data_IF_163873333783
#
_entry.id   IF_163873333783
#
_cell.length_a   1.000
_cell.length_b   1.000
_cell.length_c   1.000
_cell.angle_alpha   90.00
_cell.angle_beta   90.00
_cell.angle_gamma   90.00
#
_symmetry.space_group_name_H-M   'P 1'
#
loop_
_entity.id
_entity.type
_entity.pdbx_description
1 polymer ?
#
# COMPACT_ATOMS: atom_id res chain seq x y z
N UNK A 1 -20.13 27.23 4.30
CA UNK A 1 -18.93 26.77 3.73
C UNK A 1 -19.05 26.21 2.31
N UNK A 2 -18.98 26.77 1.29
CA UNK A 2 -19.47 25.56 0.32
C UNK A 2 -18.56 24.45 0.23
N UNK A 3 -19.28 23.50 -0.11
CA UNK A 3 -18.55 22.38 0.16
C UNK A 3 -18.17 22.40 -1.74
N UNK A 4 -17.02 22.46 -1.57
CA UNK A 4 -16.23 22.26 -3.53
C UNK A 4 -16.34 20.31 -3.44
N UNK A 5 -17.17 20.58 -4.53
CA UNK A 5 -17.54 18.93 -4.64
C UNK A 5 -16.46 18.32 -5.58
N UNK A 6 -15.44 17.95 -4.95
CA UNK A 6 -14.00 17.13 -4.91
C UNK A 6 -14.05 16.57 -6.27
N UNK A 7 -13.72 16.69 -7.46
CA UNK A 7 -13.64 15.64 -8.39
C UNK A 7 -12.25 14.96 -8.50
N UNK A 8 -11.70 13.46 -8.76
CA UNK A 8 -10.76 13.04 -8.90
C UNK A 8 -10.01 13.35 -10.28
N UNK A 9 -8.71 13.62 -9.80
CA UNK A 9 -7.99 13.51 -11.54
C UNK A 9 -8.16 12.55 -11.92
N UNK A 10 -8.14 12.45 -13.62
CA UNK A 10 -8.13 11.33 -14.27
C UNK A 10 -6.55 10.96 -14.58
N UNK A 11 -6.32 10.18 -14.85
CA UNK A 11 -5.29 9.37 -14.79
C UNK A 11 -5.09 8.46 -16.32
N UNK A 12 -6.27 8.69 -16.99
CA UNK A 12 -6.39 7.55 -18.24
C UNK A 12 -5.68 8.08 -19.50
N UNK A 13 -4.95 9.54 -19.51
CA UNK A 13 -4.06 9.71 -20.93
C UNK A 13 -2.93 9.57 -20.12
N UNK A 14 -2.25 7.70 -20.51
CA UNK A 14 -1.21 7.40 -20.00
C UNK A 14 0.06 7.72 -20.75
N UNK A 15 -0.20 8.47 -21.98
CA UNK A 15 0.68 8.71 -22.63
C UNK A 15 1.50 10.03 -22.51
N UNK A 16 0.26 10.82 -21.70
CA UNK A 16 0.65 12.51 -21.35
C UNK A 16 1.38 12.14 -19.75
N UNK A 17 0.93 10.92 -19.19
CA UNK A 17 2.00 10.73 -18.05
C UNK A 17 3.28 10.05 -18.03
N UNK A 18 3.50 9.22 -19.33
CA UNK A 18 5.34 8.84 -19.81
C UNK A 18 6.07 10.36 -19.19
N UNK A 19 6.07 11.40 -19.78
CA UNK A 19 7.01 12.18 -19.98
C UNK A 19 7.11 13.00 -18.20
N UNK A 20 5.71 13.08 -17.52
CA UNK A 20 5.78 13.57 -16.08
C UNK A 20 6.44 13.04 -15.37
N UNK A 21 6.54 11.44 -15.53
CA UNK A 21 6.78 10.53 -14.59
C UNK A 21 8.28 10.22 -14.64
N UNK A 22 8.82 10.36 -16.07
CA UNK A 22 10.03 10.12 -16.52
C UNK A 22 11.00 11.58 -15.85
N UNK A 23 10.40 12.87 -15.80
CA UNK A 23 11.12 13.63 -15.01
C UNK A 23 10.90 13.56 -13.72
N UNK A 24 9.64 13.48 -13.26
CA UNK A 24 9.99 13.26 -11.27
C UNK A 24 10.02 12.25 -10.36
N UNK A 25 10.48 11.07 -11.53
CA UNK A 25 11.61 9.80 -11.14
C UNK A 25 12.60 9.52 -11.89
N UNK A 26 13.85 9.55 -12.26
CA UNK A 26 14.15 9.51 -12.84
C UNK A 26 15.18 8.45 -12.17
N UNK A 27 14.67 7.51 -11.18
CA UNK A 27 15.21 6.00 -10.46
C UNK A 27 14.26 5.04 -11.84
N UNK A 28 13.47 5.28 -12.01
CA UNK A 28 12.38 4.73 -13.08
C UNK A 28 12.40 4.76 -14.45
N UNK A 29 13.09 5.59 -14.96
CA UNK A 29 13.44 6.08 -16.31
C UNK A 29 14.82 5.31 -16.52
N UNK A 30 14.30 4.52 -18.11
CA UNK A 30 13.10 5.58 -18.69
C UNK A 30 11.98 4.60 -18.77
N UNK A 31 10.89 5.55 -18.35
CA UNK A 31 9.75 5.33 -18.38
C UNK A 31 8.53 4.97 -19.73
N UNK A 32 8.17 3.66 -19.86
CA UNK A 32 7.94 3.69 -21.16
C UNK A 32 6.58 2.19 -21.18
N UNK A 33 5.67 2.57 -22.08
CA UNK A 33 4.33 1.85 -21.89
C UNK A 33 3.81 1.24 -20.78
N UNK A 34 2.72 2.30 -20.07
CA UNK A 34 2.23 2.42 -19.71
C UNK A 34 0.85 1.56 -19.19
N UNK A 35 0.73 0.87 -18.10
CA UNK A 35 -0.64 0.60 -18.07
C UNK A 35 -0.96 0.96 -16.60
N UNK A 36 -2.69 0.38 -16.67
CA UNK A 36 -3.65 0.78 -15.17
C UNK A 36 -3.33 -0.69 -14.34
N UNK A 37 -2.75 -0.58 -13.46
CA UNK A 37 -3.34 -1.94 -12.11
C UNK A 37 -4.46 -1.88 -11.84
N UNK A 38 -4.98 -0.90 -11.29
CA UNK A 38 -5.97 -0.99 -10.81
C UNK A 38 -6.24 0.10 -10.00
N UNK A 39 -7.18 0.96 -9.52
CA UNK A 39 -7.69 2.02 -8.70
C UNK A 39 -8.48 1.53 -7.48
N UNK A 40 -7.97 2.55 -6.45
CA UNK A 40 -8.55 2.18 -5.08
C UNK A 40 -9.26 3.47 -4.31
N UNK A 41 -9.75 3.82 -3.15
CA UNK A 41 -10.36 4.59 -2.67
C UNK A 41 -9.29 5.96 -2.99
N UNK A 42 -7.96 5.60 -2.58
CA UNK A 42 -6.91 7.01 -2.82
C UNK A 42 -5.77 7.16 -3.88
N UNK A 43 -5.85 6.03 -4.58
CA UNK A 43 -5.39 5.78 -6.16
C UNK A 43 -4.88 5.09 -6.79
N UNK A 44 -4.97 5.78 -8.38
CA UNK A 44 -4.79 5.47 -9.42
C UNK A 44 -3.55 4.19 -9.09
N UNK A 45 -2.99 3.26 -9.47
CA UNK A 45 -2.04 2.53 -9.69
C UNK A 45 -1.45 2.27 -11.16
N UNK A 46 -0.08 2.62 -11.94
CA UNK A 46 -0.26 2.81 -12.88
C UNK A 46 1.06 1.74 -12.83
N UNK A 47 1.61 0.65 -13.88
CA UNK A 47 2.47 0.08 -13.76
C UNK A 47 3.26 0.77 -15.60
N UNK A 48 4.61 0.17 -15.46
CA UNK A 48 5.29 0.59 -16.88
C UNK A 48 6.13 -1.11 -17.13
N UNK A 49 6.51 -1.02 -18.64
CA UNK A 49 7.30 -2.18 -18.73
C UNK A 49 8.46 -2.32 -18.47
N UNK A 50 9.55 -0.85 -17.91
CA UNK A 50 10.22 -1.00 -16.81
C UNK A 50 10.52 -1.67 -15.53
N UNK A 51 9.30 -1.90 -15.12
CA UNK A 51 9.29 -2.71 -14.00
C UNK A 51 9.11 -1.84 -12.59
N UNK A 52 8.67 -0.64 -13.02
CA UNK A 52 8.10 0.08 -11.78
C UNK A 52 6.11 0.17 -12.06
N UNK A 53 5.92 0.67 -10.57
CA UNK A 53 4.28 1.05 -10.16
C UNK A 53 4.48 2.22 -9.44
N UNK A 54 4.07 3.34 -10.14
CA UNK A 54 3.31 4.15 -9.44
C UNK A 54 2.14 4.34 -9.13
N UNK A 55 1.97 4.85 -7.69
CA UNK A 55 0.24 5.33 -6.87
C UNK A 55 0.61 6.42 -6.94
N UNK A 56 -0.41 7.07 -7.88
CA UNK A 56 -0.80 8.56 -8.11
C UNK A 56 -2.18 8.92 -7.26
N UNK A 57 -1.75 10.06 -6.61
CA UNK A 57 -3.14 9.87 -5.64
C UNK A 57 -4.16 10.88 -6.06
N UNK A 58 -5.78 10.38 -5.71
CA UNK A 58 -6.24 10.77 -6.36
C UNK A 58 -7.65 12.26 -5.29
N UNK A 59 -7.16 12.01 -3.72
CA UNK A 59 -7.36 12.96 -3.31
C UNK A 59 -6.49 13.47 -2.30
N UNK A 60 -6.80 14.76 -1.89
CA UNK A 60 -5.89 16.04 -1.42
C UNK A 60 -5.18 14.70 0.01
N UNK A 61 -5.87 14.32 0.65
CA UNK A 61 -5.54 13.92 2.26
C UNK A 61 -4.08 12.33 1.84
N UNK A 62 -4.17 12.03 0.64
CA UNK A 62 -3.20 11.28 0.29
C UNK A 62 -1.56 11.37 0.25
N UNK A 63 -1.08 12.79 -0.26
CA UNK A 63 0.19 12.90 0.09
C UNK A 63 0.86 12.81 1.48
N UNK A 64 0.02 13.47 2.27
CA UNK A 64 0.57 12.73 3.97
C UNK A 64 0.82 11.19 3.82
N UNK A 65 0.18 10.27 3.39
CA UNK A 65 0.14 8.85 3.20
C UNK A 65 1.42 8.43 2.24
N UNK A 66 1.75 8.88 1.43
CA UNK A 66 2.56 8.70 0.63
C UNK A 66 4.30 9.23 1.47
N UNK A 67 3.85 9.82 1.85
CA UNK A 67 5.39 10.88 2.40
C UNK A 67 5.46 10.02 3.59
N UNK A 68 4.50 9.11 4.67
CA UNK A 68 4.43 8.45 5.37
C UNK A 68 5.14 6.91 4.88
N UNK A 69 4.54 6.58 3.98
CA UNK A 69 4.87 5.06 3.28
C UNK A 69 6.54 5.54 2.77
N UNK A 70 6.58 6.74 2.31
CA UNK A 70 8.27 6.92 1.83
C UNK A 70 9.14 6.62 3.02
N UNK A 71 9.12 7.49 4.21
CA UNK A 71 9.23 7.22 5.68
C UNK A 71 9.40 5.87 6.14
N UNK A 72 8.83 4.91 6.32
CA UNK A 72 8.26 4.10 7.15
C UNK A 72 8.76 2.65 6.16
N UNK A 73 8.84 2.60 4.41
CA UNK A 73 8.99 1.47 3.67
C UNK A 73 10.69 1.38 4.07
N UNK A 74 11.35 2.12 3.71
CA UNK A 74 12.78 2.29 3.96
C UNK A 74 13.20 1.60 5.11
N UNK A 75 12.81 1.60 5.79
CA UNK A 75 13.04 1.33 7.44
C UNK A 75 12.56 0.05 7.25
N UNK A 76 11.02 -0.34 7.52
CA UNK A 76 10.55 -1.53 7.24
C UNK A 76 11.61 -3.09 6.55
N UNK A 77 12.58 -2.03 5.37
CA UNK A 77 13.47 -3.33 4.49
C UNK A 77 14.13 -3.27 4.91
N UNK A 78 14.77 -2.78 6.03
CA UNK A 78 16.10 -2.89 7.21
C UNK A 78 15.54 -4.61 7.82
N UNK A 79 14.59 -4.96 8.01
CA UNK A 79 14.02 -5.65 9.19
C UNK A 79 14.10 -6.80 8.43
N UNK A 80 14.26 -8.01 8.92
CA UNK A 80 13.85 -9.41 8.86
C UNK A 80 12.30 -9.48 8.15
N UNK A 81 12.04 -9.64 6.95
CA UNK A 81 10.12 -10.06 6.84
C UNK A 81 10.18 -10.98 6.00
N UNK A 82 9.35 -11.84 6.12
CA UNK A 82 9.07 -13.06 5.78
C UNK A 82 8.81 -12.94 4.50
N UNK A 83 8.41 -11.80 3.45
CA UNK A 83 8.05 -11.44 2.38
C UNK A 83 8.00 -10.40 1.99
N UNK A 84 8.32 -10.41 0.70
CA UNK A 84 8.77 -8.84 -0.36
C UNK A 84 7.70 -7.84 0.17
N UNK A 85 8.40 -6.69 0.41
CA UNK A 85 7.44 -5.53 0.54
C UNK A 85 8.23 -4.51 -0.45
N UNK A 86 7.27 -3.11 -0.79
CA UNK A 86 7.26 -2.11 -1.71
C UNK A 86 8.88 -1.43 -1.11
N UNK A 87 9.73 -1.35 -2.20
CA UNK A 87 11.15 -0.47 -1.99
C UNK A 87 10.85 0.82 -2.85
N UNK A 88 10.45 2.00 -1.95
CA UNK A 88 10.01 3.40 -2.75
C UNK A 88 11.27 4.07 -3.55
N UNK A 89 11.44 4.27 -4.64
CA UNK A 89 12.60 5.29 -5.20
C UNK A 89 12.40 5.96 -5.62
N UNK A 90 10.70 6.61 -5.67
CA UNK A 90 10.84 8.19 -5.60
C UNK A 90 9.19 8.31 -5.05
N UNK A 91 9.36 9.53 -4.45
CA UNK A 91 8.43 10.36 -3.86
C UNK A 91 7.95 11.55 -4.73
N UNK A 92 6.67 11.30 -5.36
CA UNK A 92 6.20 12.58 -6.17
C UNK A 92 5.67 13.57 -5.50
N UNK A 93 6.09 14.96 -6.01
CA UNK A 93 5.45 16.32 -5.14
C UNK A 93 4.01 16.40 -6.16
N UNK A 94 3.28 16.64 -5.05
CA UNK A 94 1.89 17.36 -5.20
C UNK A 94 2.23 18.64 -6.22
N UNK A 95 1.24 18.75 -7.00
CA UNK A 95 1.05 19.87 -8.24
C UNK A 95 1.42 19.06 -9.41
N UNK A 96 0.52 20.03 -10.27
CA UNK A 96 1.01 20.50 -11.97
C UNK A 96 0.35 18.90 -12.63
N UNK A 97 1.49 17.59 -13.16
CA UNK A 97 0.42 16.50 -13.28
C UNK A 97 0.13 15.20 -12.51
N UNK A 98 0.54 15.58 -11.30
CA UNK A 98 0.33 14.78 -9.67
C UNK A 98 -0.36 15.54 -8.97
N UNK A 99 -1.38 16.48 -9.20
CA UNK A 99 -2.44 17.20 -8.58
C UNK A 99 -2.04 16.82 -6.94
N UNK A 100 -1.87 15.52 -6.58
CA UNK A 100 -1.86 14.80 -4.90
C UNK A 100 -0.81 14.07 -4.94
N UNK A 101 0.37 14.50 -5.87
CA UNK A 101 1.50 13.32 -5.44
C UNK A 101 1.29 12.24 -6.12
N UNK A 102 2.25 11.57 -5.54
CA UNK A 102 2.29 9.92 -5.80
C UNK A 102 3.49 9.62 -4.96
N UNK A 103 3.83 8.24 -5.14
CA UNK A 103 4.98 7.42 -5.01
C UNK A 103 5.51 6.15 -5.89
N UNK A 104 6.47 6.25 -5.94
CA UNK A 104 6.93 4.86 -7.20
C UNK A 104 7.79 3.54 -6.83
N UNK A 105 7.61 2.59 -6.85
CA UNK A 105 8.79 1.67 -6.38
C UNK A 105 8.71 0.62 -7.42
N UNK A 106 9.81 -0.53 -7.77
CA UNK A 106 9.89 -1.80 -8.28
C UNK A 106 8.88 -2.81 -7.92
N UNK A 107 8.11 -3.03 -9.43
CA UNK A 107 6.90 -3.60 -9.03
C UNK A 107 7.83 -5.13 -8.51
N UNK A 108 6.46 -5.32 -7.48
CA UNK A 108 7.09 -6.87 -7.01
C UNK A 108 6.46 -7.82 -7.75
N UNK A 109 6.87 -8.88 -8.37
CA UNK A 109 6.85 -9.89 -8.47
C UNK A 109 5.80 -11.20 -7.76
N UNK A 110 4.71 -11.56 -8.48
CA UNK A 110 3.73 -11.91 -8.27
C UNK A 110 2.28 -12.11 -8.84
N UNK A 111 1.56 -12.66 -8.36
CA UNK A 111 -0.10 -12.19 -8.89
C UNK A 111 -0.51 -12.03 -7.63
N UNK A 112 -1.67 -11.30 -7.81
CA UNK A 112 -2.60 -11.32 -6.79
C UNK A 112 -3.49 -12.40 -6.13
N UNK A 113 -3.33 -12.56 -4.73
CA UNK A 113 -3.94 -13.97 -4.57
C UNK A 113 -5.68 -13.83 -5.05
N UNK A 114 -6.07 -15.09 -5.67
CA UNK A 114 -7.65 -15.01 -6.17
C UNK A 114 -8.29 -15.05 -4.57
N UNK A 115 -9.85 -14.65 -4.77
CA UNK A 115 -10.75 -14.42 -3.97
C UNK A 115 -10.95 -15.93 -3.29
N UNK A 116 -11.04 -16.64 -4.22
CA UNK A 116 -11.59 -18.06 -3.65
C UNK A 116 -10.21 -19.19 -4.09
N UNK A 117 -9.60 -19.58 -2.99
CA UNK A 117 -8.47 -20.47 -2.41
C UNK A 117 -9.33 -22.11 -3.04
N UNK A 118 -8.14 -23.00 -3.24
CA UNK A 118 -8.10 -24.23 -3.23
C UNK A 118 -8.09 -24.79 -1.62
N UNK A 119 -8.39 -25.51 -1.12
CA UNK A 119 -7.78 -26.33 0.04
C UNK A 119 -6.45 -26.51 0.90
N UNK A 120 -6.05 -27.16 -0.31
CA UNK A 120 -4.24 -27.52 -0.67
C UNK A 120 -3.57 -26.35 0.32
N UNK A 121 -3.78 -24.63 -0.55
CA UNK A 121 -3.28 -23.54 -0.54
C UNK A 121 -2.99 -22.64 0.89
N UNK A 122 -4.49 -22.99 1.47
CA UNK A 122 -4.84 -22.43 2.81
C UNK A 122 -4.10 -22.71 3.77
N UNK A 123 -3.54 -23.70 4.11
CA UNK A 123 -2.68 -23.61 5.23
C UNK A 123 -0.88 -23.54 5.04
N UNK A 124 -0.27 -23.51 4.09
CA UNK A 124 0.80 -22.91 3.57
C UNK A 124 0.26 -20.99 3.71
N UNK A 125 -0.54 -20.36 3.56
CA UNK A 125 -1.25 -19.19 3.10
C UNK A 125 -0.84 -18.70 4.52
N UNK A 126 -1.82 -19.18 5.66
CA UNK A 126 -2.26 -18.77 6.29
C UNK A 126 -0.89 -18.88 7.29
N UNK A 127 0.45 -19.81 7.23
CA UNK A 127 1.15 -20.07 8.32
C UNK A 127 2.01 -18.78 7.65
N UNK A 128 2.11 -18.20 6.47
CA UNK A 128 3.02 -17.06 5.93
C UNK A 128 2.57 -16.05 6.74
N UNK A 129 1.46 -15.63 6.49
CA UNK A 129 0.57 -14.25 6.81
C UNK A 129 0.40 -14.32 8.62
N UNK A 130 0.54 -15.00 8.92
CA UNK A 130 0.53 -15.65 10.65
C UNK A 130 2.11 -15.12 10.65
N UNK A 131 3.28 -15.63 10.05
CA UNK A 131 4.73 -15.59 10.69
C UNK A 131 5.05 -13.61 9.70
N UNK A 132 4.34 -12.80 8.53
CA UNK A 132 4.22 -11.74 8.45
C UNK A 132 4.29 -10.96 9.91
N UNK A 133 2.56 -11.50 10.17
CA UNK A 133 2.25 -10.58 11.38
C UNK A 133 2.79 -10.51 12.57
N UNK A 134 3.00 -11.81 12.55
CA UNK A 134 4.16 -11.91 14.11
C UNK A 134 5.54 -11.21 13.91
N UNK A 135 6.18 -10.87 12.66
CA UNK A 135 6.94 -10.39 12.61
C UNK A 135 7.06 -8.74 12.78
N UNK A 136 5.92 -8.49 11.96
CA UNK A 136 5.80 -7.01 12.06
C UNK A 136 5.14 -6.46 13.51
N UNK A 137 4.57 -7.37 14.33
CA UNK A 137 4.60 -7.00 16.23
C UNK A 137 5.35 -7.19 16.67
N UNK A 138 6.82 -7.73 16.33
CA UNK A 138 7.48 -7.69 17.27
C UNK A 138 8.83 -6.83 16.66
N UNK A 139 8.75 -5.84 15.64
CA UNK A 139 9.24 -4.99 15.78
C UNK A 139 8.94 -3.46 17.09
N UNK A 140 10.29 -2.65 17.58
CA UNK A 140 10.81 -1.93 18.06
C UNK A 140 9.28 -0.82 17.42
N UNK A 141 8.75 -0.46 18.33
CA UNK A 141 7.47 0.82 18.55
C UNK A 141 8.47 2.19 18.55
N UNK A 142 9.45 2.02 19.71
CA UNK A 142 10.32 2.91 19.28
C UNK A 142 10.91 3.73 18.09
N UNK A 143 12.14 2.27 17.41
CA UNK A 143 12.17 2.44 16.20
C UNK A 143 11.50 2.98 15.50
N UNK A 144 10.49 2.51 15.00
CA UNK A 144 9.44 2.75 14.56
C UNK A 144 9.22 4.35 14.67
N UNK A 145 8.59 4.66 15.62
CA UNK A 145 8.80 6.37 16.14
C UNK A 145 9.71 6.67 15.35
N UNK A 146 11.01 6.56 16.05
CA UNK A 146 12.24 7.60 15.22
C UNK A 146 12.16 7.46 13.52
N UNK A 147 11.54 6.19 12.84
CA UNK A 147 11.95 6.17 11.58
C UNK A 147 10.33 7.12 11.39
N UNK A 148 9.70 7.50 11.73
CA UNK A 148 8.44 8.47 11.34
C UNK A 148 6.97 7.78 11.14
N UNK A 149 7.01 6.67 12.27
CA UNK A 149 5.62 6.44 12.24
C UNK A 149 4.99 7.04 13.05
N UNK A 150 3.44 7.44 13.17
CA UNK A 150 2.90 8.20 14.05
C UNK A 150 2.29 7.18 15.50
N UNK A 151 2.23 8.13 16.53
CA UNK A 151 1.76 6.87 17.55
C UNK A 151 0.29 6.50 17.29
N UNK A 152 -0.07 5.84 17.35
CA UNK A 152 -1.54 5.07 17.41
C UNK A 152 -2.01 5.62 18.74
N UNK A 153 -1.71 6.04 19.84
CA UNK A 153 -2.33 6.84 20.70
C UNK A 153 -3.48 7.78 20.20
N UNK A 154 -2.31 8.96 19.29
CA UNK A 154 -3.09 9.80 18.72
C UNK A 154 -4.05 9.82 17.24
N UNK A 155 -3.65 9.00 16.55
CA UNK A 155 -4.00 9.00 15.13
C UNK A 155 -5.42 8.15 14.86
N UNK A 156 -6.49 8.26 15.79
CA UNK A 156 -7.99 7.40 16.43
C UNK A 156 -7.62 5.61 16.71
N UNK A 157 -7.27 6.02 18.04
CA UNK A 157 -7.40 4.72 19.24
C UNK A 157 -9.03 4.40 18.81
N UNK A 158 -10.15 4.98 18.49
CA UNK A 158 -11.14 4.85 18.26
C UNK A 158 -11.73 3.96 16.87
N UNK A 159 -10.80 4.47 16.39
CA UNK A 159 -10.81 3.56 14.79
C UNK A 159 -10.57 2.07 14.69
N UNK A 160 -9.14 2.36 15.27
CA UNK A 160 -8.57 0.68 15.75
C UNK A 160 -9.28 -0.01 16.97
N UNK A 161 -9.64 0.39 17.44
CA UNK A 161 -10.78 -0.68 18.38
C UNK A 161 -11.58 -1.24 17.93
N UNK A 162 -12.65 -0.15 17.06
CA UNK A 162 -13.82 -0.88 16.14
C UNK A 162 -13.30 -1.63 15.11
N UNK A 163 -12.27 -1.63 14.59
CA UNK A 163 -10.93 -2.56 13.48
C UNK A 163 -10.92 -3.71 13.97
N UNK A 164 -10.39 -3.68 15.24
CA UNK A 164 -9.68 -4.79 16.00
C UNK A 164 -10.58 -5.34 16.68
N UNK A 165 -12.28 -4.88 16.86
CA UNK A 165 -13.25 -5.99 17.39
C UNK A 165 -13.40 -6.24 16.30
N UNK A 166 -13.86 -5.72 15.18
CA UNK A 166 -14.47 -7.00 13.61
C UNK A 166 -13.88 -7.15 13.44
N UNK A 167 -12.05 -7.36 13.74
CA UNK A 167 -11.29 -8.18 13.22
C UNK A 167 -11.24 -9.35 14.16
N UNK A 168 -11.25 -9.07 15.47
CA UNK A 168 -11.11 -10.56 16.49
C UNK A 168 -12.52 -11.39 16.22
N UNK A 169 -13.73 -10.45 16.23
CA UNK A 169 -15.50 -11.43 15.76
C UNK A 169 -14.85 -12.19 14.46
N UNK A 170 -14.41 -11.59 13.50
CA UNK A 170 -14.45 -12.59 12.51
C UNK A 170 -13.35 -13.32 12.26
N UNK A 171 -12.26 -13.57 13.15
CA UNK A 171 -10.90 -14.58 13.83
C UNK A 171 -11.95 -15.38 14.62
N UNK A 172 -12.52 -15.14 15.79
CA UNK A 172 -13.63 -16.10 16.63
C UNK A 172 -14.35 -17.16 15.67
N UNK A 173 -14.71 -16.89 14.95
CA UNK A 173 -15.91 -17.22 13.39
C UNK A 173 -14.76 -18.78 12.95
N UNK A 174 -13.67 -18.16 12.66
CA UNK A 174 -12.34 -18.61 12.13
C UNK A 174 -11.86 -19.98 13.14
N UNK A 175 -11.81 -19.71 14.37
CA UNK A 175 -10.69 -20.10 15.21
C UNK A 175 -11.57 -21.10 16.26
N UNK A 176 -12.97 -20.73 16.63
CA UNK A 176 -13.35 -21.58 17.50
C UNK A 176 -13.55 -23.05 16.72
N UNK A 177 -13.89 -24.19 17.27
CA UNK A 177 -13.41 -25.31 16.75
C UNK A 177 -14.84 -26.18 16.85
N UNK A 178 -15.70 -25.38 16.32
CA UNK A 178 -17.50 -25.56 16.04
C UNK A 178 -17.26 -26.34 14.73
N UNK A 179 -17.11 -27.88 14.17
CA UNK A 179 -17.36 -28.91 13.69
C UNK A 179 -17.40 -28.25 12.39
N UNK A 180 -16.40 -28.26 11.52
CA UNK A 180 -16.48 -28.50 10.04
C UNK A 180 -16.01 -29.43 9.94
N UNK A 181 -16.81 -30.56 10.29
CA UNK A 181 -17.12 -31.78 9.39
C UNK A 181 -18.22 -32.23 8.70
N UNK A 182 -18.36 -31.69 7.89
CA UNK A 182 -19.77 -32.30 6.74
C UNK A 182 -18.90 -31.86 5.64
#
# INVERSE_FOLDING_TARGET
MSAHRWTPPDYGDLDALVAALDRACPAAAPVRELWILGEGYFSVAVASKSGYVFRLGTSPDVAARYRKEWNVLPWLATKELPIAIPDPCCLLDDGGAFPYGGIAYPMLGGRPLPAVLARSDRRALARQIAGFNLAMHRLSVDEGRAAGLPDGRDADRRWLEAYRESSVAALRYVLDPVDHAR
#
